data_IF_146457592141
#
_entry.id   IF_146457592141
#
_cell.length_a   1.000
_cell.length_b   1.000
_cell.length_c   1.000
_cell.angle_alpha   90.00
_cell.angle_beta   90.00
_cell.angle_gamma   90.00
#
_symmetry.space_group_name_H-M   'P 1'
#
loop_
_entity.id
_entity.type
_entity.pdbx_description
1 polymer ?
#
# COMPACT_ATOMS: atom_id res chain seq x y z
N UNK A 1 25.17 1.96 -7.40
CA UNK A 1 24.16 1.58 -7.83
C UNK A 1 23.65 0.42 -7.23
N UNK A 2 22.44 1.03 -5.87
CA UNK A 2 22.00 0.06 -5.13
C UNK A 2 21.23 -0.94 -6.36
N UNK A 3 21.39 -2.14 -6.67
CA UNK A 3 20.92 -3.18 -7.21
C UNK A 3 19.27 -3.62 -7.51
N UNK A 4 18.83 -3.20 -5.99
CA UNK A 4 17.71 -3.84 -6.01
C UNK A 4 16.25 -2.84 -5.97
N UNK A 5 16.54 -1.32 -5.98
CA UNK A 5 15.91 -0.36 -5.91
C UNK A 5 16.77 1.06 -6.68
N UNK A 6 17.47 0.97 -7.45
CA UNK A 6 18.04 1.74 -8.44
C UNK A 6 18.26 3.20 -7.87
N UNK A 7 17.85 3.95 -6.72
CA UNK A 7 18.21 5.11 -6.30
C UNK A 7 19.40 5.47 -6.34
N UNK A 8 19.60 6.19 -6.70
CA UNK A 8 21.26 6.91 -6.42
C UNK A 8 20.63 8.19 -5.87
N UNK A 9 22.05 8.59 -4.75
CA UNK A 9 21.57 9.43 -4.05
C UNK A 9 22.15 10.38 -5.13
N UNK A 10 20.88 11.56 -4.84
CA UNK A 10 20.97 12.14 -5.68
C UNK A 10 22.36 13.50 -4.90
N UNK A 11 23.69 13.06 -5.44
CA UNK A 11 24.78 13.92 -5.12
C UNK A 11 24.99 15.30 -6.11
N UNK A 12 25.21 16.65 -5.36
CA UNK A 12 25.02 17.87 -5.82
C UNK A 12 25.24 17.83 -7.81
N UNK A 13 23.92 18.37 -8.59
CA UNK A 13 24.08 17.75 -9.86
C UNK A 13 25.12 19.16 -10.38
N UNK A 14 26.26 18.66 -10.83
CA UNK A 14 27.02 19.16 -11.25
C UNK A 14 26.43 20.67 -12.04
N UNK A 15 26.43 22.37 -12.03
CA UNK A 15 26.42 22.98 -12.64
C UNK A 15 25.11 24.05 -11.79
N UNK A 16 24.54 23.53 -10.65
CA UNK A 16 23.79 24.37 -10.45
C UNK A 16 24.19 25.33 -9.31
N UNK A 17 24.12 26.35 -9.06
CA UNK A 17 23.88 27.23 -7.55
C UNK A 17 23.61 27.23 -6.96
N UNK A 18 23.63 27.58 -5.41
CA UNK A 18 22.86 27.36 -4.19
C UNK A 18 21.33 27.81 -4.55
N UNK A 19 21.32 28.76 -5.32
CA UNK A 19 19.77 29.65 -5.51
C UNK A 19 19.13 28.60 -5.94
N UNK A 20 19.01 27.83 -6.37
CA UNK A 20 18.32 26.33 -6.91
C UNK A 20 17.65 25.28 -5.65
N UNK A 21 17.76 25.63 -4.67
CA UNK A 21 17.66 24.53 -3.25
C UNK A 21 16.52 25.07 -3.03
N UNK A 22 15.86 25.93 -3.95
CA UNK A 22 14.39 26.43 -3.59
C UNK A 22 13.20 25.66 -4.60
N UNK A 23 13.29 24.68 -4.75
CA UNK A 23 11.64 24.34 -5.00
C UNK A 23 10.95 24.70 -4.78
N UNK A 24 10.46 25.95 -5.96
CA UNK A 24 8.94 26.63 -5.48
C UNK A 24 7.89 25.86 -5.87
N UNK A 25 7.94 24.85 -6.35
CA UNK A 25 7.34 23.54 -6.31
C UNK A 25 7.45 22.27 -6.12
N UNK A 26 7.18 21.81 -4.85
CA UNK A 26 7.79 20.76 -4.38
C UNK A 26 6.72 19.23 -5.03
N UNK A 27 5.56 19.85 -5.27
CA UNK A 27 4.47 18.90 -6.03
C UNK A 27 4.87 18.20 -6.78
N UNK A 28 5.89 17.65 -7.51
CA UNK A 28 5.99 16.79 -8.85
C UNK A 28 6.89 15.43 -8.28
N UNK A 29 7.62 16.04 -6.88
CA UNK A 29 8.32 15.15 -6.35
C UNK A 29 7.74 14.09 -5.11
N UNK A 30 7.04 14.93 -4.87
CA UNK A 30 5.40 14.44 -3.99
C UNK A 30 4.69 12.88 -4.42
N UNK A 31 4.01 13.83 -5.67
CA UNK A 31 3.37 12.50 -6.66
C UNK A 31 4.01 11.65 -6.94
N UNK A 32 5.43 11.88 -7.40
CA UNK A 32 6.53 10.22 -7.76
C UNK A 32 6.49 9.61 -6.83
N UNK A 33 6.88 10.07 -5.03
CA UNK A 33 7.07 9.18 -4.54
C UNK A 33 5.83 8.65 -4.04
N UNK A 34 4.78 9.10 -4.16
CA UNK A 34 3.41 8.65 -3.79
C UNK A 34 3.15 7.45 -4.75
N UNK A 35 3.23 7.34 -6.01
CA UNK A 35 2.99 6.64 -7.25
C UNK A 35 4.27 5.13 -6.74
N UNK A 36 5.41 5.80 -6.55
CA UNK A 36 6.41 4.86 -5.81
C UNK A 36 6.11 3.88 -4.44
N UNK A 37 5.32 4.90 -3.74
CA UNK A 37 4.91 3.90 -2.49
C UNK A 37 3.85 3.25 -2.31
N UNK A 38 2.78 3.52 -3.43
CA UNK A 38 1.82 2.20 -3.73
C UNK A 38 2.38 0.92 -4.25
N UNK A 39 3.18 1.19 -5.64
CA UNK A 39 3.45 0.10 -6.29
C UNK A 39 4.24 -0.86 -5.43
N UNK A 40 5.40 -0.37 -4.79
CA UNK A 40 6.17 -1.00 -3.83
C UNK A 40 4.84 -1.49 -2.76
N UNK A 41 4.01 -1.03 -1.84
CA UNK A 41 2.53 -2.29 -1.51
C UNK A 41 2.17 -2.74 -2.13
N UNK A 42 1.95 -3.28 -4.07
CA UNK A 42 0.98 -3.75 -4.94
C UNK A 42 2.16 -5.11 -4.43
N UNK A 43 3.44 -4.88 -5.22
CA UNK A 43 4.92 -5.63 -5.01
C UNK A 43 5.10 -6.45 -4.26
N UNK A 44 4.91 -5.59 -2.83
CA UNK A 44 5.04 -6.63 -1.20
C UNK A 44 3.50 -7.41 -0.98
N UNK A 45 2.95 -6.98 -1.37
CA UNK A 45 1.37 -7.73 -1.16
C UNK A 45 1.73 -8.65 -1.96
N UNK A 46 2.19 -8.72 -3.09
CA UNK A 46 2.14 -9.98 -4.38
C UNK A 46 2.97 -10.85 -4.17
N UNK A 47 3.91 -10.65 -3.26
CA UNK A 47 4.97 -11.48 -2.83
C UNK A 47 5.04 -12.38 -1.56
N UNK A 48 3.95 -11.58 -0.66
CA UNK A 48 3.07 -12.39 -0.02
C UNK A 48 2.68 -13.15 -0.27
N UNK A 49 1.40 -13.06 -1.15
CA UNK A 49 0.21 -13.64 -1.72
C UNK A 49 1.31 -15.23 -2.63
N UNK A 50 2.11 -14.49 -3.35
CA UNK A 50 3.03 -15.78 -3.41
C UNK A 50 3.53 -16.96 -2.98
N UNK A 51 3.82 -16.82 -1.57
CA UNK A 51 3.59 -17.71 -0.51
C UNK A 51 3.22 -18.38 -0.06
N UNK A 52 1.73 -18.20 0.11
CA UNK A 52 0.17 -18.91 0.25
C UNK A 52 -0.27 -18.31 1.08
N UNK A 53 0.21 -17.03 2.17
CA UNK A 53 -0.42 -16.28 2.88
C UNK A 53 -1.50 -15.03 2.27
N UNK A 54 -2.78 -15.37 2.59
CA UNK A 54 -3.85 -14.64 2.47
C UNK A 54 -4.03 -13.02 3.10
N UNK A 55 -4.26 -12.14 2.12
CA UNK A 55 -3.96 -10.72 2.94
C UNK A 55 -5.56 -10.18 2.80
N UNK A 56 -5.92 -9.67 3.89
CA UNK A 56 -7.24 -9.32 4.38
C UNK A 56 -6.83 -7.94 4.19
N UNK A 57 -7.83 -6.95 4.50
CA UNK A 57 -8.00 -5.48 3.82
C UNK A 57 -9.26 -4.97 4.27
N UNK A 58 -9.13 -4.09 5.31
CA UNK A 58 -10.27 -3.35 5.91
C UNK A 58 -9.94 -1.93 5.56
N UNK A 59 -11.04 -1.28 4.51
CA UNK A 59 -10.79 0.63 3.93
C UNK A 59 -12.22 1.19 5.11
N UNK A 60 -11.56 2.14 5.80
CA UNK A 60 -12.32 2.81 6.53
C UNK A 60 -12.71 4.15 6.19
N UNK A 61 -13.71 4.90 5.87
CA UNK A 61 -14.18 6.18 5.35
C UNK A 61 -14.19 6.15 3.65
N UNK A 62 -13.46 7.27 3.77
CA UNK A 62 -13.24 7.84 2.14
C UNK A 62 -11.65 7.53 1.77
N UNK A 63 -11.56 5.95 1.07
CA UNK A 63 -10.59 5.22 0.52
C UNK A 63 -10.54 4.74 -0.75
N UNK A 64 -9.70 4.73 -1.53
CA UNK A 64 -9.30 3.91 -2.75
C UNK A 64 -9.34 2.73 -3.03
N UNK A 65 -10.89 2.35 -3.01
CA UNK A 65 -11.02 0.85 -3.00
C UNK A 65 -10.23 0.05 -4.32
N UNK A 66 -9.82 0.59 -5.61
CA UNK A 66 -8.82 0.06 -6.24
C UNK A 66 -7.92 -0.32 -5.78
N UNK A 67 -7.10 0.25 -4.85
CA UNK A 67 -5.57 -0.19 -4.35
C UNK A 67 -6.11 -1.31 -3.27
N UNK A 68 -6.90 -1.00 -2.41
CA UNK A 68 -7.48 -1.83 -1.31
C UNK A 68 -7.58 -3.11 -2.03
N UNK A 69 -8.40 -3.47 -3.65
CA UNK A 69 -8.81 -4.76 -3.69
C UNK A 69 -7.83 -5.56 -4.38
N UNK A 70 -6.17 -4.16 -4.33
CA UNK A 70 -5.28 -4.82 -5.88
C UNK A 70 -4.27 -5.54 -4.22
N UNK A 71 -4.24 -4.87 -3.03
CA UNK A 71 -3.46 -5.74 -1.89
C UNK A 71 -4.17 -6.27 -1.51
N UNK A 72 -5.03 -7.29 -1.31
CA UNK A 72 -5.80 -8.19 -1.17
C UNK A 72 -5.92 -9.21 -1.83
N UNK A 73 -5.96 -10.64 -0.81
CA UNK A 73 -5.97 -11.82 -1.84
C UNK A 73 -6.88 -12.34 -2.69
N UNK A 74 -8.18 -11.45 -3.35
CA UNK A 74 -8.90 -11.35 -4.02
C UNK A 74 -10.25 -10.56 -3.01
N UNK A 75 -11.39 -10.69 -4.03
CA UNK A 75 -12.41 -9.77 -3.55
C UNK A 75 -13.60 -10.52 -2.37
N UNK A 76 -12.85 -11.68 -2.02
CA UNK A 76 -13.84 -12.18 -0.89
C UNK A 76 -12.80 -11.71 0.55
N UNK A 77 -11.71 -11.11 0.15
CA UNK A 77 -10.55 -10.80 1.33
C UNK A 77 -10.88 -9.27 1.62
N UNK A 78 -11.76 -8.20 0.90
CA UNK A 78 -11.75 -6.78 1.42
C UNK A 78 -13.08 -6.75 1.73
N UNK A 79 -12.94 -5.58 2.64
CA UNK A 79 -14.04 -5.18 3.70
C UNK A 79 -13.88 -3.71 3.43
N UNK A 80 -15.34 -2.73 3.48
CA UNK A 80 -15.58 -1.05 3.39
C UNK A 80 -16.35 -1.45 4.58
N UNK A 81 -15.84 -0.15 5.35
CA UNK A 81 -17.21 0.69 6.50
C UNK A 81 -16.58 2.00 5.98
N UNK A 82 -18.23 3.16 6.26
CA UNK A 82 -17.93 4.44 6.18
C UNK A 82 -16.67 4.59 8.08
N UNK A 83 -17.49 3.64 9.03
CA UNK A 83 -16.85 4.12 10.38
C UNK A 83 -16.17 3.65 11.08
N UNK A 84 -16.17 3.26 12.22
CA UNK A 84 -15.26 2.31 13.40
C UNK A 84 -16.42 1.18 13.94
N UNK A 85 -18.05 1.71 13.75
CA UNK A 85 -18.84 0.78 14.19
C UNK A 85 -19.32 -0.35 13.99
N UNK A 86 -18.86 -0.75 12.91
CA UNK A 86 -18.97 -2.15 11.60
C UNK A 86 -17.71 -2.99 12.03
N UNK A 87 -16.57 -2.19 12.29
CA UNK A 87 -15.50 -2.83 12.53
C UNK A 87 -15.57 -3.93 13.71
N UNK A 88 -16.27 -4.28 15.00
CA UNK A 88 -16.81 -5.66 15.64
C UNK A 88 -17.11 -6.35 14.95
N UNK A 89 -18.29 -6.24 13.89
CA UNK A 89 -18.88 -7.23 13.32
C UNK A 89 -17.70 -8.04 11.66
N UNK A 90 -17.07 -7.15 11.45
CA UNK A 90 -15.87 -7.17 10.01
C UNK A 90 -14.93 -8.66 10.92
N UNK A 91 -14.89 -8.03 11.56
CA UNK A 91 -13.64 -8.64 12.68
C UNK A 91 -14.49 -10.60 13.04
N UNK A 92 -15.27 -10.40 13.39
CA UNK A 92 -16.07 -11.69 13.73
C UNK A 92 -16.45 -12.67 12.34
N UNK A 93 -16.88 -11.78 11.11
CA UNK A 93 -16.89 -12.31 9.96
C UNK A 93 -15.39 -13.28 9.86
N UNK A 94 -14.47 -12.41 10.09
CA UNK A 94 -13.46 -13.31 9.53
C UNK A 94 -12.68 -13.73 10.16
N UNK A 95 -13.22 -13.78 11.39
CA UNK A 95 -12.64 -14.95 12.71
C UNK A 95 -13.79 -16.39 12.38
N UNK A 96 -14.80 -16.16 12.22
CA UNK A 96 -15.87 -17.26 11.76
C UNK A 96 -14.96 -17.87 10.60
N UNK A 97 -14.53 -17.14 9.26
CA UNK A 97 -14.00 -17.88 8.70
C UNK A 97 -13.19 -18.79 8.74
N UNK A 98 -11.99 -17.95 9.74
CA UNK A 98 -10.85 -18.56 10.09
C UNK A 98 -10.76 -19.75 10.50
N UNK A 99 -11.85 -19.74 12.21
CA UNK A 99 -12.30 -20.62 12.53
C UNK A 99 -12.46 -21.73 11.57
N UNK A 100 -13.24 -21.85 10.71
CA UNK A 100 -13.88 -23.18 9.66
C UNK A 100 -12.70 -23.47 8.69
N UNK A 101 -11.88 -22.55 8.30
CA UNK A 101 -10.41 -23.42 7.92
C UNK A 101 -9.52 -24.02 8.77
N UNK A 102 -9.31 -23.68 10.23
CA UNK A 102 -8.80 -24.18 11.44
C UNK A 102 -9.62 -26.03 11.53
N UNK A 103 -10.62 -26.11 11.37
CA UNK A 103 -11.28 -27.21 12.10
C UNK A 103 -11.49 -28.48 10.62
N UNK A 104 -11.22 -27.78 9.50
CA UNK A 104 -10.95 -28.56 8.36
C UNK A 104 -9.93 -29.11 7.55
#
# INVERSE_FOLDING_TARGET
QDSTYGLNSFGPTYGMNTEHCAMTNPTPLGDYVNYLVRQMAIDNAQAIKNNGIEIYTIGLGNIDQNFLSALSSGPKFVYYTPDSSELEGIFQQIANILKLVLIS
#
